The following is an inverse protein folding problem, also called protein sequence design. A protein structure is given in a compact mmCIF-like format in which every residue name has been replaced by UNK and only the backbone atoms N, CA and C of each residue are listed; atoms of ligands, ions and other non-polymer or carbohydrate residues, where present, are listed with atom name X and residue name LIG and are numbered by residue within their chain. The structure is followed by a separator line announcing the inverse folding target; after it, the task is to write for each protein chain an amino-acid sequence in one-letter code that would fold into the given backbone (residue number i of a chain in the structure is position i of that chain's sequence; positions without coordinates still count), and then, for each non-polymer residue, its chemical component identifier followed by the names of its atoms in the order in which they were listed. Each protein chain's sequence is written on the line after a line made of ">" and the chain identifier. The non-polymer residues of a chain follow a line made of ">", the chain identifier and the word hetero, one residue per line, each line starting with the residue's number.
data_IF_193493055263
#
_entry.id   IF_193493055263
#
_cell.length_a   1.000
_cell.length_b   1.000
_cell.length_c   1.000
_cell.angle_alpha   90.00
_cell.angle_beta   90.00
_cell.angle_gamma   90.00
#
_symmetry.space_group_name_H-M   'P 1'
#
loop_
_entity.id
_entity.type
_entity.pdbx_description
1 polymer ?
#
# COMPACT_ATOMS: atom_id res chain seq x y z
N UNK A 1 15.11 49.10 -19.41
CA UNK A 1 15.03 47.72 -18.25
C UNK A 1 13.17 47.04 -18.76
N UNK A 2 13.93 45.94 -19.18
CA UNK A 2 13.10 44.57 -19.66
C UNK A 2 13.09 43.71 -18.99
N UNK A 3 11.89 43.29 -18.02
CA UNK A 3 11.66 42.44 -17.35
C UNK A 3 12.00 40.78 -18.15
N UNK A 4 12.35 40.34 -17.93
CA UNK A 4 12.53 39.33 -19.02
C UNK A 4 11.14 38.35 -17.53
N UNK A 5 10.52 37.61 -18.12
CA UNK A 5 9.04 36.67 -17.66
C UNK A 5 9.61 35.88 -17.96
N UNK A 6 9.94 35.11 -16.86
CA UNK A 6 10.53 33.26 -16.67
C UNK A 6 9.47 32.58 -16.82
N UNK A 7 9.70 32.13 -18.07
CA UNK A 7 8.84 31.00 -18.89
C UNK A 7 9.22 29.67 -17.75
N UNK A 8 9.02 29.60 -16.64
CA UNK A 8 8.84 28.41 -16.03
C UNK A 8 7.86 27.55 -16.20
N UNK A 9 8.37 26.81 -17.17
CA UNK A 9 8.02 25.53 -17.56
C UNK A 9 6.69 25.06 -16.69
N UNK A 10 5.65 25.15 -16.81
CA UNK A 10 4.51 24.26 -16.05
C UNK A 10 5.16 22.61 -16.14
N UNK A 11 5.74 22.09 -15.14
CA UNK A 11 5.66 20.81 -14.84
C UNK A 11 4.02 20.63 -14.92
N UNK A 12 4.21 19.15 -15.82
CA UNK A 12 2.65 18.83 -15.90
C UNK A 12 2.07 18.34 -14.77
N UNK A 13 1.26 18.90 -13.78
CA UNK A 13 0.27 18.47 -12.66
C UNK A 13 0.50 17.00 -12.59
N UNK A 14 1.17 16.44 -11.74
CA UNK A 14 1.31 14.89 -11.77
C UNK A 14 -0.66 14.36 -11.72
N UNK A 15 -0.61 13.90 -12.81
CA UNK A 15 -1.85 13.42 -13.07
C UNK A 15 -2.51 12.22 -11.64
N UNK A 16 -3.18 11.89 -11.60
CA UNK A 16 -3.87 11.03 -10.43
C UNK A 16 -3.09 9.83 -10.74
N UNK A 17 -3.26 9.45 -11.36
CA UNK A 17 -1.93 7.77 -11.56
C UNK A 17 -0.53 7.93 -11.79
N UNK A 18 -0.23 9.37 -11.45
CA UNK A 18 1.53 9.18 -10.19
C UNK A 18 1.33 9.14 -8.93
N UNK A 19 0.01 9.06 -8.44
CA UNK A 19 -0.20 9.16 -6.63
C UNK A 19 -0.63 7.88 -6.57
N UNK A 20 -1.03 6.89 -7.26
CA UNK A 20 -1.34 5.62 -6.38
C UNK A 20 -1.83 4.83 -7.74
N UNK A 21 -1.41 3.56 -8.06
CA UNK A 21 -1.26 2.64 -9.31
C UNK A 21 -2.71 2.29 -9.81
N UNK A 22 -4.03 2.94 -9.37
CA UNK A 22 -5.17 2.21 -9.49
C UNK A 22 -6.34 3.69 -9.01
N UNK A 23 -7.18 3.31 -9.50
CA UNK A 23 -8.76 4.32 -9.55
C UNK A 23 -9.64 3.70 -8.82
N UNK A 24 -9.54 3.74 -7.09
CA UNK A 24 -9.94 3.02 -6.11
C UNK A 24 -11.59 4.71 -5.73
N UNK A 25 -13.23 4.08 -6.01
CA UNK A 25 -13.58 5.05 -4.72
C UNK A 25 -14.31 4.63 -3.78
N UNK A 26 -14.86 4.98 -2.88
CA UNK A 26 -15.50 4.25 -1.45
C UNK A 26 -17.11 5.18 -1.35
N UNK A 27 -17.79 4.53 -0.82
CA UNK A 27 -19.19 4.87 -0.17
C UNK A 27 -18.88 5.04 1.49
N UNK A 28 -19.11 5.92 2.00
CA UNK A 28 -19.13 6.05 3.56
C UNK A 28 -19.70 5.07 4.47
N UNK A 29 -19.21 4.25 4.93
CA UNK A 29 -19.39 3.04 5.95
C UNK A 29 -18.65 2.93 7.26
N UNK A 30 -18.51 1.67 7.85
CA UNK A 30 -18.45 1.35 9.13
C UNK A 30 -16.78 0.64 9.01
N UNK A 31 -16.60 -0.31 7.58
CA UNK A 31 -15.57 -1.04 7.52
C UNK A 31 -14.66 0.10 7.08
N UNK A 32 -13.20 -0.48 7.67
CA UNK A 32 -11.97 0.27 7.37
C UNK A 32 -11.95 -0.73 6.53
N UNK A 33 -10.95 0.61 5.48
CA UNK A 33 -10.20 0.57 4.32
C UNK A 33 -8.77 1.46 4.40
N UNK A 34 -7.88 1.03 3.77
CA UNK A 34 -6.08 0.96 3.89
C UNK A 34 -5.89 0.47 2.61
N UNK A 35 -5.60 1.95 1.78
CA UNK A 35 -5.35 2.09 0.26
C UNK A 35 -3.87 2.51 0.26
N UNK A 36 -3.12 1.68 -0.02
CA UNK A 36 -1.78 1.93 -0.47
C UNK A 36 -1.58 1.92 -2.33
N UNK A 37 -0.07 2.31 -2.39
CA UNK A 37 -0.27 2.73 -4.12
C UNK A 37 -0.45 1.88 -4.90
N UNK A 38 -0.39 0.41 -4.47
CA UNK A 38 -0.60 -0.83 -5.45
C UNK A 38 -1.46 -2.25 -4.89
N UNK A 39 -1.51 -1.93 -3.61
CA UNK A 39 -2.22 -2.81 -2.39
C UNK A 39 -3.52 -1.83 -1.87
N UNK A 40 -4.16 -2.98 -1.22
CA UNK A 40 -5.38 -2.13 -0.37
C UNK A 40 -5.83 -3.40 0.62
N UNK A 41 -6.46 -3.08 1.86
CA UNK A 41 -6.89 -4.23 2.88
C UNK A 41 -8.67 -3.69 3.02
N UNK A 42 -9.48 -4.09 3.15
CA UNK A 42 -10.49 -3.69 3.55
C UNK A 42 -10.87 -4.79 4.86
N UNK A 43 -11.31 -4.43 5.98
CA UNK A 43 -11.50 -5.42 6.63
C UNK A 43 -12.35 -4.86 8.26
N UNK A 44 -13.11 -5.85 8.57
CA UNK A 44 -14.81 -5.11 9.60
C UNK A 44 -13.63 -5.09 10.81
N UNK A 45 -13.26 -3.36 10.72
CA UNK A 45 -12.55 -3.04 12.32
C UNK A 45 -13.39 -2.98 13.47
N UNK A 46 -13.40 -3.60 14.21
CA UNK A 46 -14.04 -3.69 15.34
C UNK A 46 -13.79 -2.83 16.41
N UNK A 47 -14.59 -1.92 17.19
CA UNK A 47 -14.02 -1.34 18.17
C UNK A 47 -13.29 -1.38 19.21
N UNK A 48 -11.90 -1.02 19.44
CA UNK A 48 -11.11 -1.46 20.10
C UNK A 48 -9.82 -2.60 19.39
N UNK A 49 -9.70 -2.38 18.16
CA UNK A 49 -8.47 -2.85 17.46
C UNK A 49 -8.04 -1.84 18.01
N UNK A 50 -6.34 -2.31 18.21
CA UNK A 50 -5.42 -1.71 18.63
C UNK A 50 -4.77 -0.35 17.43
N UNK A 51 -4.56 0.58 17.82
CA UNK A 51 -3.96 1.49 17.08
C UNK A 51 -2.71 0.97 16.49
N UNK A 52 -1.87 0.21 17.02
CA UNK A 52 -0.63 -0.52 16.43
C UNK A 52 -1.11 -1.35 15.37
N UNK A 53 -2.30 -2.51 15.41
CA UNK A 53 -1.96 -3.11 14.67
C UNK A 53 -2.64 -2.14 13.26
N UNK A 54 -3.31 -1.63 13.18
CA UNK A 54 -4.03 -1.00 12.08
C UNK A 54 -2.53 0.01 11.20
N UNK A 55 -1.57 0.71 12.48
CA UNK A 55 -0.31 1.49 11.90
C UNK A 55 0.22 0.50 11.29
N UNK A 56 0.67 -0.83 12.51
CA UNK A 56 1.25 -1.66 11.48
C UNK A 56 1.19 -2.57 10.15
N UNK A 57 -0.22 -2.76 9.86
CA UNK A 57 -1.10 -2.73 8.92
C UNK A 57 -0.72 -1.39 7.95
N UNK A 58 -0.49 -0.68 7.81
CA UNK A 58 -0.29 0.79 6.79
C UNK A 58 1.09 0.29 6.69
N UNK A 59 1.94 0.31 7.08
CA UNK A 59 3.09 0.00 6.91
C UNK A 59 3.55 -0.95 6.26
N UNK A 60 2.73 -2.33 6.13
CA UNK A 60 2.96 -3.33 5.48
C UNK A 60 2.42 -3.26 3.86
N UNK A 61 1.07 -2.45 4.05
CA UNK A 61 0.45 -2.00 2.64
C UNK A 61 1.23 -0.69 1.55
N UNK A 62 1.69 -0.11 2.29
CA UNK A 62 3.09 1.28 1.43
C UNK A 62 3.97 0.21 1.51
N UNK A 63 4.71 -0.39 2.31
CA UNK A 63 5.77 -1.33 1.98
C UNK A 63 5.66 -2.82 0.88
N UNK A 64 4.52 -2.73 0.67
CA UNK A 64 4.30 -4.04 -0.20
C UNK A 64 4.85 -3.88 -1.67
N UNK A 65 5.87 -4.51 -2.01
CA UNK A 65 6.11 -4.94 -3.36
C UNK A 65 5.90 -6.07 -3.94
N UNK A 66 4.91 -7.24 -3.50
CA UNK A 66 4.62 -7.97 -4.17
C UNK A 66 3.19 -8.58 -3.60
N UNK A 67 1.97 -9.24 -3.77
CA UNK A 67 0.79 -9.44 -3.01
C UNK A 67 1.82 -11.01 -2.25
N UNK A 68 2.41 -12.00 -2.58
CA UNK A 68 2.91 -12.98 -1.99
C UNK A 68 3.88 -12.54 -0.63
N UNK A 69 4.52 -11.31 -0.71
CA UNK A 69 5.01 -10.37 0.19
C UNK A 69 4.10 -9.74 1.75
N UNK A 70 2.55 -9.29 0.96
CA UNK A 70 1.92 -8.40 1.44
C UNK A 70 1.19 -9.58 2.11
N UNK A 71 0.55 -10.81 1.69
CA UNK A 71 -0.39 -12.05 2.33
C UNK A 71 0.90 -12.50 3.56
N UNK A 72 2.01 -13.08 2.76
CA UNK A 72 3.51 -13.44 4.32
C UNK A 72 3.12 -12.57 5.34
N UNK A 73 3.47 -11.17 5.37
CA UNK A 73 3.52 -10.25 6.35
C UNK A 73 1.63 -9.94 7.16
N UNK A 74 0.72 -9.92 6.25
CA UNK A 74 -0.61 -10.17 6.86
C UNK A 74 -1.00 -11.43 7.75
N UNK A 75 -0.59 -12.67 7.23
CA UNK A 75 -0.43 -13.59 7.93
C UNK A 75 0.50 -13.43 9.15
N UNK A 76 1.60 -13.18 9.24
CA UNK A 76 2.25 -12.97 10.82
C UNK A 76 1.68 -12.31 11.50
N UNK A 77 0.68 -11.45 11.00
CA UNK A 77 -0.57 -10.32 11.91
C UNK A 77 -1.22 -11.25 12.24
N UNK A 78 -1.72 -12.28 12.06
CA UNK A 78 -2.65 -12.75 12.85
C UNK A 78 -3.98 -12.52 11.93
N UNK A 79 -3.52 -12.34 10.19
CA UNK A 79 -5.38 -11.65 9.77
C UNK A 79 -5.68 -12.89 9.46
N UNK A 80 -5.40 -14.00 9.72
CA UNK A 80 -5.90 -15.36 9.64
C UNK A 80 -6.88 -15.47 10.40
N UNK A 81 -7.08 -14.71 11.90
CA UNK A 81 -8.63 -14.50 12.53
C UNK A 81 -9.27 -13.74 12.02
N UNK A 82 -8.85 -12.56 11.19
CA UNK A 82 -10.04 -11.73 10.83
C UNK A 82 -11.26 -12.50 9.92
N UNK A 83 -12.37 -12.60 10.26
CA UNK A 83 -13.85 -13.52 9.63
C UNK A 83 -13.99 -12.72 8.47
N UNK A 84 -13.55 -11.27 8.33
CA UNK A 84 -14.34 -10.67 7.13
C UNK A 84 -13.56 -10.07 6.40
N UNK A 85 -12.96 -10.01 5.44
CA UNK A 85 -11.56 -9.04 4.81
C UNK A 85 -11.77 -9.57 3.12
N UNK A 86 -10.98 -8.16 2.50
CA UNK A 86 -10.63 -8.53 0.90
C UNK A 86 -8.90 -7.64 1.17
N UNK A 87 -8.64 -8.27 0.51
CA UNK A 87 -7.39 -7.67 -0.09
C UNK A 87 -7.10 -7.49 -1.67
N UNK A 88 -6.87 -6.55 -2.01
CA UNK A 88 -6.77 -6.11 -3.50
C UNK A 88 -5.30 -6.16 -3.78
N UNK A 89 -4.76 -6.53 -5.41
CA UNK A 89 -3.55 -5.93 -5.76
C UNK A 89 -3.42 -5.52 -6.83
N UNK A 90 -2.75 -4.35 -7.66
CA UNK A 90 -2.99 -4.56 -8.96
C UNK A 90 -1.08 -4.52 -9.69
N UNK A 91 -1.03 -5.27 -10.09
CA UNK A 91 0.45 -5.42 -11.53
C UNK A 91 0.43 -5.35 -11.71
N UNK A 92 1.06 -5.05 -13.28
CA UNK A 92 0.72 -5.13 -14.47
C UNK A 92 -0.56 -4.84 -15.16
N UNK A 93 -1.28 -3.89 -14.69
CA UNK A 93 -3.28 -4.44 -14.85
C UNK A 93 -3.91 -5.29 -14.74
N UNK A 94 -3.06 -5.75 -13.87
CA UNK A 94 -4.53 -7.19 -13.55
C UNK A 94 -4.29 -7.18 -11.80
N UNK A 95 -5.70 -7.28 -11.51
CA UNK A 95 -5.89 -6.89 -9.96
C UNK A 95 -5.83 -8.60 -9.62
N UNK A 96 -5.42 -8.57 -8.71
CA UNK A 96 -5.75 -9.60 -7.64
C UNK A 96 -6.26 -9.46 -6.91
N UNK A 97 -7.08 -10.38 -5.98
CA UNK A 97 -8.23 -10.43 -5.26
C UNK A 97 -7.74 -11.60 -4.30
N UNK A 98 -7.94 -11.39 -2.79
CA UNK A 98 -7.87 -12.03 -1.85
C UNK A 98 -9.44 -12.15 -0.71
N UNK A 99 -10.31 -12.73 -1.10
CA UNK A 99 -11.31 -12.36 -0.41
C UNK A 99 -11.71 -13.51 0.88
N UNK A 100 -12.33 -13.21 2.08
CA UNK A 100 -12.79 -14.21 3.26
C UNK A 100 -14.14 -13.42 4.14
N UNK A 101 -14.73 -14.43 4.01
CA UNK A 101 -16.03 -14.04 4.79
C UNK A 101 -16.98 -13.53 3.90
N UNK A 102 -18.02 -12.71 4.41
CA UNK A 102 -19.55 -11.83 3.79
C UNK A 102 -18.85 -11.48 2.79
N UNK A 103 -17.21 -10.74 2.80
CA UNK A 103 -17.03 -10.09 1.25
C UNK A 103 -17.26 -10.60 -0.35
N UNK A 104 -18.03 -10.05 -0.95
CA UNK A 104 -17.97 -10.38 -2.39
C UNK A 104 -17.37 -9.58 -3.70
N UNK A 105 -16.97 -9.87 -4.33
CA UNK A 105 -16.46 -9.40 -5.91
C UNK A 105 -17.29 -9.37 -6.94
N UNK A 106 -17.82 -8.00 -7.20
CA UNK A 106 -19.10 -8.06 -8.20
C UNK A 106 -18.36 -7.28 -9.48
N UNK A 107 -18.99 -7.95 -10.43
CA UNK A 107 -18.43 -6.62 -11.76
C UNK A 107 -19.38 -5.61 -11.57
N UNK A 108 -18.97 -4.50 -11.84
CA UNK A 108 -20.03 -2.98 -11.48
C UNK A 108 -21.23 -3.10 -12.08
N UNK A 109 -20.58 -3.11 -13.52
CA UNK A 109 -21.95 -2.83 -15.14
C UNK A 109 -22.74 -4.53 -14.73
N UNK A 110 -22.58 -5.25 -14.60
CA UNK A 110 -23.86 -6.57 -14.27
C UNK A 110 -24.55 -6.89 -13.10
N UNK A 111 -23.36 -6.63 -12.19
CA UNK A 111 -23.78 -6.87 -10.90
C UNK A 111 -23.50 -8.52 -10.93
N UNK A 112 -22.74 -8.80 -11.70
CA UNK A 112 -22.35 -10.74 -11.66
C UNK A 112 -21.18 -10.81 -10.59
N UNK A 113 -21.71 -11.85 -9.75
CA UNK A 113 -20.49 -12.19 -8.95
C UNK A 113 -19.33 -12.67 -9.40
N UNK A 114 -17.80 -12.36 -9.27
CA UNK A 114 -16.54 -12.50 -9.60
C UNK A 114 -16.25 -13.42 -8.47
N UNK A 115 -16.16 -13.25 -7.44
CA UNK A 115 -15.44 -13.63 -6.33
C UNK A 115 -16.58 -13.75 -5.32
N UNK A 116 -16.09 -14.76 -4.50
CA UNK A 116 -17.38 -14.59 -3.22
C UNK A 116 -16.41 -15.38 -1.71
N UNK A 117 -16.36 -14.55 -1.03
CA UNK A 117 -15.68 -14.84 0.24
C UNK A 117 -16.76 -15.98 1.45
N UNK A 118 -17.43 -16.11 0.67
CA UNK A 118 -18.62 -17.07 1.74
C UNK A 118 -17.67 -18.50 2.07
N UNK A 119 -18.48 -19.00 3.16
CA UNK A 119 -17.68 -20.26 3.70
C UNK A 119 -16.42 -20.74 3.29
N UNK A 120 -15.46 -19.89 2.98
CA UNK A 120 -13.79 -19.95 2.83
C UNK A 120 -12.68 -19.84 4.14
N UNK A 121 -12.04 -20.80 4.90
CA UNK A 121 -11.05 -21.60 5.69
C UNK A 121 -10.11 -20.71 5.82
N UNK A 122 -9.35 -20.59 4.72
CA UNK A 122 -8.80 -19.95 3.94
C UNK A 122 -8.74 -18.30 3.58
N UNK A 123 -8.27 -18.31 2.11
CA UNK A 123 -8.71 -17.22 1.63
C UNK A 123 -9.01 -17.66 -0.46
N UNK A 124 -10.09 -17.07 -0.90
CA UNK A 124 -10.53 -17.25 -2.04
C UNK A 124 -9.37 -16.34 -3.34
N UNK A 125 -8.74 -16.49 -3.97
CA UNK A 125 -7.76 -16.18 -4.77
C UNK A 125 -8.71 -15.41 -6.10
N UNK A 126 -7.99 -14.58 -6.71
CA UNK A 126 -9.07 -15.14 -7.82
C UNK A 126 -8.28 -13.15 -9.16
N UNK A 127 -8.40 -13.60 -10.14
CA UNK A 127 -7.34 -12.35 -11.14
C UNK A 127 -8.74 -11.72 -11.69
N UNK A 128 -8.31 -10.56 -11.84
CA UNK A 128 -9.33 -9.84 -12.40
C UNK A 128 -8.78 -8.98 -13.83
N UNK A 129 -8.44 -8.77 -15.09
CA UNK A 129 -7.55 -7.99 -15.88
C UNK A 129 -8.29 -6.63 -16.59
N UNK A 130 -9.46 -6.04 -16.06
CA UNK A 130 -10.06 -5.17 -16.82
C UNK A 130 -11.08 -5.17 -16.20
N UNK A 131 -12.28 -3.76 -16.84
CA UNK A 131 -13.51 -3.66 -16.65
C UNK A 131 -13.57 -3.03 -14.74
N UNK A 132 -14.99 -3.21 -14.29
CA UNK A 132 -15.51 -1.60 -13.15
C UNK A 132 -15.67 -3.15 -12.34
N UNK A 133 -14.95 -2.92 -10.62
CA UNK A 133 -15.46 -4.23 -10.14
C UNK A 133 -15.82 -3.47 -8.65
N UNK A 134 -16.99 -4.00 -8.07
CA UNK A 134 -17.83 -3.36 -6.93
C UNK A 134 -17.55 -4.56 -5.68
N UNK A 135 -16.31 -3.81 -4.79
CA UNK A 135 -16.64 -4.67 -3.26
C UNK A 135 -17.26 -4.64 -2.62
N UNK A 136 -18.36 -5.38 -2.25
CA UNK A 136 -19.48 -5.30 -1.48
C UNK A 136 -19.32 -6.37 0.10
N UNK A 137 -19.73 -5.89 0.75
CA UNK A 137 -19.96 -5.96 2.28
C UNK A 137 -20.74 -6.07 3.21
N UNK A 138 -21.94 -6.01 1.97
CA UNK A 138 -23.48 -5.89 2.37
C UNK A 138 -23.83 -4.91 3.51
N UNK A 139 -23.33 -3.91 3.30
CA UNK A 139 -23.75 -2.63 4.01
C UNK A 139 -24.22 -1.54 3.13
N UNK A 140 -25.23 -1.36 2.82
CA UNK A 140 -25.86 -0.38 2.28
C UNK A 140 -25.64 1.22 2.67
N UNK A 141 -25.60 2.36 1.86
CA UNK A 141 -24.68 3.48 2.24
C UNK A 141 -25.47 4.20 0.81
N UNK A 142 -26.30 5.22 1.44
CA UNK A 142 -26.60 6.68 0.51
C UNK A 142 -25.86 7.87 0.52
N UNK A 143 -24.77 7.69 0.85
CA UNK A 143 -23.33 8.52 0.67
C UNK A 143 -22.98 9.12 -0.59
N UNK A 144 -21.95 9.89 -0.85
CA UNK A 144 -21.67 10.26 -2.08
C UNK A 144 -20.49 8.94 -2.35
N UNK A 145 -19.94 9.11 -3.57
CA UNK A 145 -18.93 8.36 -3.82
C UNK A 145 -17.79 8.69 -3.99
N UNK A 146 -16.76 8.78 -2.99
CA UNK A 146 -15.57 9.38 -3.21
C UNK A 146 -14.08 8.73 -3.47
N UNK A 147 -13.34 9.49 -3.87
CA UNK A 147 -12.28 8.88 -4.33
C UNK A 147 -10.93 8.96 -3.32
N UNK A 148 -10.30 7.88 -3.11
CA UNK A 148 -9.43 7.24 -2.02
C UNK A 148 -8.10 6.67 -3.10
N UNK A 149 -6.82 7.01 -3.00
CA UNK A 149 -6.00 7.03 -3.76
C UNK A 149 -5.03 6.55 -3.12
N UNK A 150 -4.37 6.89 -1.70
CA UNK A 150 -3.74 6.52 -1.16
C UNK A 150 -3.91 7.35 0.15
N UNK A 151 -4.25 6.42 1.39
CA UNK A 151 -4.59 6.79 2.59
C UNK A 151 -5.53 5.69 3.40
N UNK A 152 -6.51 5.83 4.60
CA UNK A 152 -7.30 5.07 4.99
C UNK A 152 -8.60 5.60 5.63
N UNK A 153 -9.77 5.25 5.34
CA UNK A 153 -11.00 5.30 5.29
C UNK A 153 -11.76 4.49 6.01
N UNK A 154 -13.12 5.30 6.40
CA UNK A 154 -14.28 4.47 6.79
C UNK A 154 -15.09 3.94 5.59
N UNK A 155 -15.55 2.85 5.18
CA UNK A 155 -16.31 2.50 3.73
C UNK A 155 -17.32 1.24 4.35
N UNK A 156 -18.70 1.46 3.57
CA UNK A 156 -19.54 0.67 3.10
C UNK A 156 -19.36 -0.21 1.67
N UNK A 157 -18.30 -0.20 0.88
CA UNK A 157 -18.33 -0.77 -0.11
C UNK A 157 -16.68 0.12 -1.23
N UNK A 158 -16.43 -0.93 -2.10
CA UNK A 158 -14.83 -0.37 -2.88
C UNK A 158 -16.06 0.02 -4.40
N UNK A 159 -15.60 0.64 -5.28
CA UNK A 159 -15.40 0.96 -6.52
C UNK A 159 -14.21 0.81 -7.11
N UNK A 160 -14.09 0.09 -8.04
CA UNK A 160 -12.10 -0.45 -8.66
C UNK A 160 -12.64 -0.01 -10.36
N UNK A 161 -12.45 0.87 -10.58
CA UNK A 161 -11.90 0.88 -12.22
C UNK A 161 -10.27 0.48 -12.80
N UNK A 162 -10.64 -0.55 -13.36
CA UNK A 162 -9.29 -0.97 -13.66
C UNK A 162 -9.00 -0.78 -15.69
N UNK A 163 -10.43 0.00 -16.05
CA UNK A 163 -10.11 0.28 -17.66
C UNK A 163 -8.69 1.27 -17.78
N UNK A 164 -8.30 1.05 -18.72
CA UNK A 164 -7.02 1.99 -19.17
C UNK A 164 -5.76 2.09 -17.77
N UNK A 165 -5.47 1.33 -16.97
CA UNK A 165 -4.35 1.89 -15.85
C UNK A 165 -3.52 1.32 -16.76
N UNK A 166 -2.45 2.36 -16.49
CA UNK A 166 -1.29 1.95 -16.64
C UNK A 166 -0.83 1.03 -15.89
N UNK A 167 0.86 -0.04 -16.50
CA UNK A 167 1.51 -0.40 -15.78
C UNK A 167 1.90 -0.12 -14.42
N UNK A 168 2.00 -0.52 -13.35
CA UNK A 168 2.00 0.13 -11.73
C UNK A 168 4.01 -0.21 -11.97
N UNK A 169 4.75 0.53 -11.74
CA UNK A 169 5.94 0.67 -11.90
C UNK A 169 6.00 0.77 -9.98
N UNK A 170 6.55 -0.44 -9.68
CA UNK A 170 6.61 -0.37 -8.72
C UNK A 170 8.32 0.32 -7.80
N UNK A 171 8.06 1.20 -7.70
CA UNK A 171 9.65 1.67 -7.07
C UNK A 171 10.33 0.61 -6.38
N UNK A 172 10.80 0.28 -6.91
CA UNK A 172 11.74 -0.68 -6.44
C UNK A 172 12.43 0.26 -5.28
N UNK A 173 12.71 -0.20 -4.05
CA UNK A 173 13.08 0.69 -3.01
C UNK A 173 14.70 0.13 -3.16
N UNK A 174 15.38 0.93 -3.82
CA UNK A 174 16.41 1.10 -4.08
C UNK A 174 17.45 0.97 -2.35
N UNK A 175 18.13 -0.34 -2.39
CA UNK A 175 18.87 -0.53 -1.53
C UNK A 175 19.64 0.79 -1.23
N UNK A 176 19.70 1.53 0.06
CA UNK A 176 20.32 2.82 0.05
C UNK A 176 21.98 2.45 0.16
N UNK A 177 22.09 2.87 -1.17
CA UNK A 177 23.89 3.14 -1.39
C UNK A 177 24.41 3.32 -0.31
N UNK A 178 25.13 2.38 0.61
CA UNK A 178 25.68 2.54 1.27
C UNK A 178 26.76 3.29 1.04
N UNK A 179 27.11 4.57 1.08
CA UNK A 179 28.50 5.45 0.69
C UNK A 179 29.68 5.16 0.65
N UNK A 180 30.18 4.03 -0.28
CA UNK A 180 31.31 3.93 -1.09
C UNK A 180 31.96 5.11 -0.43
N UNK A 181 32.96 5.08 0.40
CA UNK A 181 33.54 6.64 0.55
C UNK A 181 34.20 7.37 -0.55
N UNK A 182 34.51 8.67 -0.31
CA UNK A 182 35.47 9.60 -1.13
C UNK A 182 35.24 10.89 0.19
N UNK A 183 36.69 10.63 0.91
CA UNK A 183 37.54 11.23 1.27
C UNK A 183 38.78 10.71 2.09
N UNK A 184 39.47 10.49 2.21
CA UNK A 184 40.88 10.12 3.10
C UNK A 184 41.01 10.87 4.15
N UNK A 185 41.03 10.03 4.96
CA UNK A 185 40.86 10.60 6.64
C UNK A 185 42.17 9.56 7.42
N UNK A 186 43.44 9.54 7.43
CA UNK A 186 43.94 8.97 7.63
C UNK A 186 44.44 8.80 8.99
N UNK A 187 43.38 7.64 9.59
CA UNK A 187 43.84 7.30 11.39
C UNK A 187 45.00 6.51 11.29
N UNK A 188 45.87 7.76 12.26
CA UNK A 188 46.72 7.16 13.25
C UNK A 188 46.85 6.49 14.60
N UNK A 189 46.96 5.72 14.32
CA UNK A 189 46.95 4.99 16.29
C UNK A 189 48.10 5.51 16.77
N UNK A 190 47.27 5.86 17.92
CA UNK A 190 47.65 6.47 19.27
C UNK A 190 48.59 5.85 19.92
N UNK A 191 49.91 6.08 19.63
CA UNK A 191 50.35 4.31 20.58
C UNK A 191 50.53 4.75 22.78
N UNK A 192 50.87 4.23 23.04
CA UNK A 192 50.51 4.15 24.72
C UNK A 192 51.72 4.75 24.93
N UNK A 193 51.23 5.93 26.22
CA UNK A 193 52.50 6.86 26.36
C UNK A 193 52.79 6.24 27.26
N UNK A 194 54.42 6.11 27.30
CA UNK A 194 55.39 4.88 28.42
C UNK A 194 55.51 6.32 29.34
N UNK A 195 55.74 6.34 30.39
CA UNK A 195 56.74 7.17 31.46
C UNK A 195 57.74 6.97 31.94
N UNK A 196 58.86 7.81 31.93
CA UNK A 196 59.61 8.07 33.12
C UNK A 196 61.15 7.40 32.83
N UNK A 197 62.14 8.57 33.90
CA UNK A 197 63.02 8.75 34.09
C UNK A 197 64.06 8.34 33.58
N UNK A 198 65.10 8.94 33.42
CA UNK A 198 65.92 9.70 34.04
C UNK A 198 67.65 8.97 34.38
N UNK A 199 68.66 9.65 33.92
CA UNK A 199 69.69 9.46 34.23
C UNK A 199 70.89 8.76 33.28
N UNK A 200 72.12 9.28 32.59
CA UNK A 200 73.39 9.39 33.18
C UNK A 200 73.99 8.41 32.21
N UNK A 201 74.71 8.70 31.14
CA UNK A 201 76.85 9.42 31.25
C UNK A 201 77.36 10.19 30.48
#
# INVERSE_FOLDING_TARGET
>A
MTEQVDDAVMAPNPSPAALGGWRVSYRPGSWLVLSGPSSLVMLDARPGQADEFINGLWEDIVGAASVSALVGRLAARGLDRIADLAVLFLEDGVMRTLVRGGVRVLDADTGASLVDGAGVITWRESQIATGRVHVDVGQDSDGPELPLVVGAAQCSGLLVDLDGLPPVAVAESRPAETGAGSSGEQWHPVGPGVPDEGAAA
#
